data_IF_700647182034
#
_entry.id   IF_700647182034
#
_cell.length_a   1.000
_cell.length_b   1.000
_cell.length_c   1.000
_cell.angle_alpha   90.00
_cell.angle_beta   90.00
_cell.angle_gamma   90.00
#
_symmetry.space_group_name_H-M   'P 1'
#
loop_
_entity.id
_entity.type
_entity.pdbx_description
1 polymer ?
#
# COMPACT_ATOMS: atom_id res chain seq x y z
N UNK A 1 -3.07 -14.50 10.52
CA UNK A 1 -2.04 -12.89 10.62
C UNK A 1 -0.75 -13.09 9.54
N UNK A 2 -0.25 -12.53 9.36
CA UNK A 2 1.47 -12.99 9.37
C UNK A 2 1.75 -11.49 8.99
N UNK A 3 3.64 -12.01 9.42
CA UNK A 3 4.31 -10.46 9.22
C UNK A 3 5.72 -10.88 8.95
N UNK A 4 6.10 -10.01 7.50
CA UNK A 4 7.42 -10.05 7.27
C UNK A 4 8.28 -9.25 7.31
N UNK A 5 9.14 -8.98 7.21
CA UNK A 5 10.26 -8.02 7.07
C UNK A 5 11.42 -7.85 5.54
N UNK A 6 11.30 -6.92 4.82
CA UNK A 6 11.26 -6.79 3.52
C UNK A 6 12.53 -5.92 3.55
N UNK A 7 13.57 -6.18 2.93
CA UNK A 7 14.72 -5.51 2.48
C UNK A 7 14.85 -4.57 1.76
N UNK A 8 15.02 -3.25 1.57
CA UNK A 8 14.90 -2.25 0.94
C UNK A 8 16.46 -1.05 0.91
N UNK A 9 16.74 -0.17 0.17
CA UNK A 9 17.57 0.64 0.31
C UNK A 9 17.82 1.61 1.28
N UNK A 10 16.42 1.96 1.75
CA UNK A 10 16.76 2.57 2.85
C UNK A 10 16.18 2.06 4.56
N UNK A 11 16.63 0.71 4.28
CA UNK A 11 16.43 -0.38 5.61
C UNK A 11 14.94 -0.98 5.43
N UNK A 12 14.50 -2.16 6.14
CA UNK A 12 13.92 -2.64 6.21
C UNK A 12 13.02 -2.51 6.74
N UNK A 13 11.70 -3.07 6.44
CA UNK A 13 10.25 -2.30 6.99
C UNK A 13 9.74 -4.00 7.06
N UNK A 14 8.57 -3.48 8.61
CA UNK A 14 7.75 -4.82 8.34
C UNK A 14 6.67 -4.89 7.40
N UNK A 15 6.05 -5.86 6.69
CA UNK A 15 4.58 -6.13 5.89
C UNK A 15 4.11 -6.89 7.33
N UNK A 16 2.76 -6.63 7.12
CA UNK A 16 1.94 -6.83 8.64
C UNK A 16 0.30 -7.35 7.50
N UNK A 17 -0.18 -8.32 7.46
CA UNK A 17 -0.99 -9.05 6.85
C UNK A 17 -2.08 -9.65 7.79
N UNK A 18 -3.46 -9.68 7.63
CA UNK A 18 -4.56 -10.46 8.80
C UNK A 18 -5.60 -9.43 8.68
N UNK A 19 -6.24 -10.24 9.34
CA UNK A 19 -7.87 -8.69 10.09
C UNK A 19 -7.89 -8.45 11.21
N UNK A 20 -8.36 -7.29 11.08
CA UNK A 20 -8.31 -6.87 12.51
C UNK A 20 -6.93 -6.48 12.78
N UNK A 21 -5.91 -5.95 11.87
CA UNK A 21 -4.19 -5.72 12.35
C UNK A 21 -4.05 -4.54 12.78
N UNK A 22 -5.63 -3.73 13.81
CA UNK A 22 -5.28 -1.95 14.32
C UNK A 22 -4.51 -2.02 15.46
N UNK A 23 -4.44 -3.00 16.59
CA UNK A 23 -3.11 -3.23 17.36
C UNK A 23 -1.59 -2.88 16.60
N UNK A 24 -1.32 -3.73 15.89
CA UNK A 24 -0.09 -3.86 15.22
C UNK A 24 0.16 -2.03 14.24
N UNK A 25 -0.79 -1.84 13.62
CA UNK A 25 -0.52 -0.80 13.32
C UNK A 25 -0.53 0.65 14.06
N UNK A 26 -1.03 0.48 15.19
CA UNK A 26 -0.81 1.31 16.64
C UNK A 26 0.92 1.05 17.22
N UNK A 27 1.17 0.01 17.39
CA UNK A 27 2.44 -0.45 17.29
C UNK A 27 2.98 0.10 16.60
N UNK A 28 3.07 0.47 15.15
CA UNK A 28 4.07 0.34 14.26
C UNK A 28 4.02 2.02 14.27
N UNK A 29 2.96 2.77 14.81
CA UNK A 29 2.60 4.63 14.64
C UNK A 29 3.55 4.58 16.01
N UNK A 30 3.46 4.29 17.17
CA UNK A 30 4.17 4.53 18.58
C UNK A 30 5.56 4.16 18.49
N UNK A 31 5.95 3.31 17.21
CA UNK A 31 7.65 2.98 17.31
C UNK A 31 8.09 4.22 16.64
N UNK A 32 7.66 4.42 15.27
CA UNK A 32 7.82 5.66 14.39
C UNK A 32 7.59 6.62 15.34
N UNK A 33 7.10 7.24 16.88
CA UNK A 33 6.88 8.16 17.25
C UNK A 33 6.87 9.74 16.62
N UNK A 34 6.09 9.68 15.10
CA UNK A 34 6.19 10.88 14.76
C UNK A 34 5.46 12.29 15.66
N UNK A 35 5.76 13.14 15.09
CA UNK A 35 5.47 14.73 15.42
C UNK A 35 3.81 14.64 15.05
N UNK A 36 3.59 14.23 13.78
CA UNK A 36 2.25 14.29 13.58
C UNK A 36 2.09 13.13 12.38
N UNK A 37 0.70 13.68 11.98
CA UNK A 37 0.27 12.57 10.70
C UNK A 37 -0.79 13.05 10.03
N UNK A 38 -0.22 12.88 8.76
CA UNK A 38 -1.32 13.21 8.07
C UNK A 38 -2.11 12.26 6.79
N UNK A 39 -3.25 11.44 7.01
CA UNK A 39 -3.97 10.44 6.21
C UNK A 39 -3.90 10.96 4.85
N UNK A 40 -3.94 10.26 3.43
CA UNK A 40 -4.30 10.12 2.52
C UNK A 40 -4.90 9.25 1.91
N UNK A 41 -6.41 9.77 1.55
CA UNK A 41 -7.59 8.58 1.04
C UNK A 41 -7.90 8.88 -0.09
N UNK A 42 -8.46 7.86 -0.83
CA UNK A 42 -9.52 8.24 -1.71
C UNK A 42 -11.38 8.41 -1.12
N UNK A 43 -12.43 9.17 -1.65
CA UNK A 43 -13.54 9.50 -1.48
C UNK A 43 -14.18 7.92 -0.82
N UNK A 44 -14.10 6.97 -1.69
CA UNK A 44 -14.64 5.57 -1.57
C UNK A 44 -13.65 4.70 0.17
N UNK A 45 -12.84 5.52 -0.47
CA UNK A 45 -11.72 4.06 1.44
C UNK A 45 -12.05 5.16 2.49
N UNK A 46 -12.53 6.36 2.36
CA UNK A 46 -12.75 7.68 3.20
C UNK A 46 -12.96 6.68 4.65
N UNK A 47 -14.13 5.74 4.67
CA UNK A 47 -15.01 5.56 6.06
C UNK A 47 -13.09 4.50 6.61
N UNK A 48 -12.88 3.94 5.73
CA UNK A 48 -11.39 2.94 6.28
C UNK A 48 -10.38 4.02 6.84
N UNK A 49 -9.94 4.88 6.30
CA UNK A 49 -9.42 6.47 6.61
C UNK A 49 -9.56 7.08 8.11
N UNK A 50 -11.30 7.09 8.40
CA UNK A 50 -11.49 7.33 9.81
C UNK A 50 -11.26 6.31 10.75
N UNK A 51 -11.69 4.75 10.20
CA UNK A 51 -10.78 3.42 11.45
C UNK A 51 -9.54 3.57 11.78
N UNK A 52 -8.59 3.96 10.67
CA UNK A 52 -7.52 4.17 10.48
C UNK A 52 -7.03 5.28 11.65
N UNK A 53 -7.73 6.75 11.40
CA UNK A 53 -7.64 7.96 12.27
C UNK A 53 -8.00 7.30 13.72
N UNK A 54 -8.56 7.01 14.13
CA UNK A 54 -9.22 6.58 15.38
C UNK A 54 -8.59 5.18 15.77
N UNK A 55 -7.69 4.36 15.37
CA UNK A 55 -7.19 3.28 15.61
C UNK A 55 -5.66 3.64 16.00
N UNK A 56 -5.32 4.42 15.57
CA UNK A 56 -3.77 5.20 16.21
C UNK A 56 -3.78 6.65 16.87
N UNK A 57 -4.73 7.43 17.13
CA UNK A 57 -5.27 8.34 18.31
C UNK A 57 -4.74 7.76 19.91
N UNK A 58 -4.40 6.67 20.11
CA UNK A 58 -4.04 6.11 21.35
C UNK A 58 -2.23 6.18 21.43
N UNK A 59 -1.74 6.06 19.81
CA UNK A 59 -0.35 6.73 19.72
C UNK A 59 -0.46 7.82 20.21
N UNK A 60 -1.09 9.03 20.85
CA UNK A 60 -0.28 9.64 20.83
C UNK A 60 -0.50 11.17 19.68
N UNK A 61 -0.70 10.29 18.66
CA UNK A 61 -1.23 11.63 17.36
C UNK A 61 -2.30 11.85 17.03
N UNK A 62 -2.17 13.01 16.83
CA UNK A 62 -3.58 13.27 16.31
C UNK A 62 -3.87 13.66 14.52
N UNK A 63 -3.85 12.56 13.98
CA UNK A 63 -4.01 12.21 12.14
C UNK A 63 -5.27 13.38 12.01
N UNK A 64 -4.80 13.69 10.55
CA UNK A 64 -5.74 14.73 9.52
C UNK A 64 -5.56 14.17 8.65
N UNK A 65 -6.77 14.04 8.20
CA UNK A 65 -7.27 13.34 6.73
C UNK A 65 -7.76 13.92 5.66
N UNK A 66 -6.72 13.88 4.98
CA UNK A 66 -6.99 14.45 2.91
C UNK A 66 -7.55 13.59 2.24
N UNK A 67 -8.45 14.13 1.28
CA UNK A 67 -9.70 13.08 0.54
C UNK A 67 -9.16 13.56 -0.55
N UNK A 68 -9.13 12.51 -1.80
CA UNK A 68 -8.78 13.07 -3.13
C UNK A 68 -9.76 12.15 -3.70
N UNK A 69 -10.49 12.81 -5.42
CA UNK A 69 -11.28 12.19 -6.05
C UNK A 69 -11.13 10.45 -6.17
N UNK A 70 -11.55 9.59 -6.01
CA UNK A 70 -11.70 8.40 -6.26
C UNK A 70 -11.61 7.62 -7.68
N UNK A 71 -10.75 8.38 -8.34
CA UNK A 71 -10.39 7.69 -9.84
C UNK A 71 -8.80 7.65 -10.53
N UNK A 72 -8.28 7.14 -11.33
CA UNK A 72 -7.03 6.80 -11.96
C UNK A 72 -6.44 8.06 -12.19
N UNK A 73 -7.58 8.95 -12.53
CA UNK A 73 -7.07 10.24 -12.95
C UNK A 73 -6.21 11.17 -11.99
N UNK A 74 -6.46 10.99 -10.54
CA UNK A 74 -6.12 11.49 -8.90
C UNK A 74 -4.62 11.59 -9.25
N UNK A 75 -4.08 10.40 -10.22
CA UNK A 75 -2.45 10.26 -10.25
C UNK A 75 -2.10 11.17 -11.20
N UNK A 76 -1.95 12.49 -10.36
CA UNK A 76 -1.78 13.88 -11.83
C UNK A 76 -1.06 14.81 -10.65
N UNK A 77 -0.44 15.46 -11.43
CA UNK A 77 0.77 16.69 -11.11
C UNK A 77 -0.10 17.51 -10.08
N UNK A 78 -1.51 17.87 -10.63
CA UNK A 78 -2.60 18.60 -9.99
C UNK A 78 -3.44 18.55 -8.40
N UNK A 79 -3.08 17.07 -8.62
CA UNK A 79 -3.40 16.35 -7.25
C UNK A 79 -2.57 16.35 -6.11
N UNK A 80 -1.59 16.28 -6.59
CA UNK A 80 0.10 16.04 -6.09
C UNK A 80 0.45 17.24 -5.48
N UNK A 81 0.14 18.37 -6.05
CA UNK A 81 0.34 19.93 -5.62
C UNK A 81 -0.52 20.09 -4.59
N UNK A 82 -1.74 19.40 -4.83
CA UNK A 82 -2.82 19.96 -3.48
C UNK A 82 -2.68 19.20 -2.49
N UNK A 83 -2.46 17.97 -2.77
CA UNK A 83 -1.47 17.10 -0.97
C UNK A 83 -0.37 17.69 -0.64
N UNK A 84 0.30 18.02 -1.30
CA UNK A 84 1.44 19.07 -0.70
C UNK A 84 1.20 20.35 -0.17
N UNK A 85 0.23 21.14 -0.92
CA UNK A 85 -0.51 22.15 -0.03
C UNK A 85 -1.27 21.98 1.11
N UNK A 86 -1.93 20.91 1.21
CA UNK A 86 -1.85 20.02 2.41
C UNK A 86 -1.18 19.81 3.85
N UNK A 87 -0.07 19.32 3.26
CA UNK A 87 0.22 19.09 3.73
C UNK A 87 1.87 20.45 4.63
N UNK A 88 1.43 21.64 3.97
CA UNK A 88 1.91 22.60 4.35
C UNK A 88 1.05 23.38 5.20
N UNK A 89 -0.33 23.31 4.73
CA UNK A 89 -1.02 23.49 5.89
C UNK A 89 -1.67 23.30 6.92
N UNK A 90 -1.05 21.70 7.41
CA UNK A 90 -0.49 20.84 8.60
C UNK A 90 0.64 21.24 9.60
N UNK A 91 1.26 22.10 8.54
CA UNK A 91 2.73 22.19 9.15
C UNK A 91 3.72 20.87 9.39
N UNK A 92 3.01 19.69 8.60
CA UNK A 92 4.14 18.39 8.40
C UNK A 92 5.79 18.52 8.41
N UNK A 93 6.27 18.48 9.57
CA UNK A 93 7.45 18.39 9.51
C UNK A 93 8.24 17.56 9.10
N UNK A 94 9.78 17.43 9.29
CA UNK A 94 10.20 16.06 8.59
C UNK A 94 10.29 14.75 9.96
N UNK A 95 10.16 14.65 10.53
CA UNK A 95 9.52 14.10 11.82
C UNK A 95 7.96 13.62 11.45
N UNK A 96 7.44 13.72 10.54
CA UNK A 96 6.15 14.04 9.89
C UNK A 96 5.58 12.35 9.63
N UNK A 97 4.62 11.95 9.74
CA UNK A 97 4.15 10.71 8.92
C UNK A 97 3.06 10.99 7.89
N UNK A 98 3.39 10.28 6.89
CA UNK A 98 2.16 9.60 5.58
C UNK A 98 1.44 8.87 5.85
N UNK A 99 0.69 8.42 6.02
CA UNK A 99 0.02 7.09 5.84
C UNK A 99 -1.11 7.23 4.65
N UNK A 100 -0.88 5.98 3.68
CA UNK A 100 -1.33 6.23 2.59
C UNK A 100 -2.72 4.71 2.70
N UNK A 101 -3.97 5.33 2.76
CA UNK A 101 -4.38 4.85 2.96
C UNK A 101 -6.29 4.11 1.67
N UNK A 102 -5.57 3.37 1.02
CA UNK A 102 -6.41 3.32 -0.08
C UNK A 102 -5.91 1.70 -1.33
N UNK A 103 -6.08 2.19 -2.42
CA UNK A 103 -5.40 1.04 -3.60
C UNK A 103 -4.54 1.82 -4.29
N UNK A 104 -3.87 1.01 -5.41
CA UNK A 104 -2.48 1.50 -5.91
C UNK A 104 -2.71 2.68 -6.19
N UNK A 105 -3.89 3.61 -6.50
CA UNK A 105 -4.06 5.17 -7.15
C UNK A 105 -3.40 6.04 -5.83
N UNK A 106 -3.87 5.75 -4.67
CA UNK A 106 -4.09 6.51 -3.31
C UNK A 106 -2.35 6.44 -2.85
N UNK A 107 -1.40 5.17 -2.84
CA UNK A 107 -0.30 4.77 -2.83
C UNK A 107 0.64 4.96 -3.84
N UNK A 108 0.30 5.51 -4.63
CA UNK A 108 1.37 5.86 -5.76
C UNK A 108 1.26 7.52 -5.77
N UNK A 109 0.14 7.87 -5.30
CA UNK A 109 0.40 9.71 -5.04
C UNK A 109 0.30 10.10 -3.84
N UNK A 110 0.42 9.67 -2.88
CA UNK A 110 0.41 9.76 -1.20
C UNK A 110 2.08 9.28 -1.46
N UNK A 111 2.56 8.14 -1.16
CA UNK A 111 3.80 7.90 -1.50
C UNK A 111 4.92 8.67 -2.26
N UNK A 112 4.52 9.14 -3.19
CA UNK A 112 5.24 10.25 -4.26
C UNK A 112 5.36 11.74 -3.65
N UNK A 113 4.11 12.06 -2.69
CA UNK A 113 4.10 13.11 -2.02
C UNK A 113 4.95 12.63 -0.92
N UNK A 114 4.79 11.76 -0.18
CA UNK A 114 5.74 11.57 0.80
C UNK A 114 7.84 11.85 0.58
N UNK A 115 7.77 11.58 -0.41
CA UNK A 115 9.07 11.08 -1.10
C UNK A 115 9.83 12.56 -1.55
N UNK A 116 8.59 13.58 -2.04
CA UNK A 116 9.23 14.80 -2.00
C UNK A 116 8.76 16.01 -1.25
N UNK A 117 8.07 15.96 -0.37
CA UNK A 117 7.75 16.60 0.77
C UNK A 117 9.42 16.75 2.05
N UNK A 118 9.60 17.98 1.65
CA UNK A 118 10.99 18.25 2.94
C UNK A 118 12.02 17.35 2.08
N UNK A 119 12.38 16.97 0.92
CA UNK A 119 12.98 15.63 0.42
C UNK A 119 12.52 14.41 1.38
N UNK A 120 11.25 14.23 1.72
CA UNK A 120 11.74 12.90 1.99
C UNK A 120 11.04 12.90 4.01
N UNK A 121 9.67 12.25 3.80
CA UNK A 121 9.21 12.10 4.72
C UNK A 121 8.76 10.53 5.04
N UNK A 122 8.03 9.95 6.26
CA UNK A 122 7.76 8.58 6.57
C UNK A 122 6.33 8.32 5.31
N UNK A 123 6.24 7.17 5.65
CA UNK A 123 5.54 6.45 4.87
C UNK A 123 4.81 5.18 5.30
N UNK A 124 3.35 5.18 5.65
CA UNK A 124 3.30 3.61 6.11
C UNK A 124 2.13 3.54 4.77
N UNK A 125 2.14 2.56 3.82
CA UNK A 125 0.78 1.91 3.76
C UNK A 125 0.02 1.23 4.11
N UNK A 126 -0.84 1.39 4.17
CA UNK A 126 -2.32 0.75 4.37
C UNK A 126 -3.40 0.17 2.81
N UNK A 127 -2.96 -0.75 1.96
CA UNK A 127 -3.91 -1.03 1.11
C UNK A 127 -5.22 -1.66 1.19
N UNK A 128 -5.78 -1.10 0.52
CA UNK A 128 -7.04 -1.51 0.82
C UNK A 128 -7.89 -2.42 -0.76
N UNK A 129 -7.25 -2.25 -1.50
CA UNK A 129 -7.29 -3.25 -2.97
C UNK A 129 -7.03 -4.89 -2.93
N UNK A 130 -7.49 -5.62 -3.29
CA UNK A 130 -6.84 -7.51 -2.96
C UNK A 130 -5.44 -6.89 -3.62
N UNK A 131 -5.70 -6.31 -4.95
CA UNK A 131 -4.72 -5.36 -6.01
C UNK A 131 -2.83 -4.95 -5.14
N UNK A 132 -3.64 -3.96 -4.48
CA UNK A 132 -2.32 -3.13 -3.46
C UNK A 132 -1.68 -3.92 -3.24
N UNK A 133 -2.60 -5.15 -2.19
CA UNK A 133 -1.83 -5.72 -1.37
C UNK A 133 -0.97 -6.60 -1.99
N UNK A 134 -1.11 -7.37 -2.57
CA UNK A 134 -0.05 -8.49 -3.56
C UNK A 134 0.92 -7.59 -4.23
N UNK A 135 0.46 -6.54 -4.74
CA UNK A 135 1.41 -5.82 -5.22
C UNK A 135 1.88 -4.64 -5.16
N UNK A 136 1.23 -3.42 -5.65
CA UNK A 136 1.79 -2.09 -5.23
C UNK A 136 2.39 -1.62 -3.94
N UNK A 137 2.02 -1.89 -3.10
CA UNK A 137 2.47 -1.54 -1.72
C UNK A 137 3.48 -2.09 -1.64
N UNK A 138 4.15 -3.15 -2.52
CA UNK A 138 5.47 -3.27 -1.87
C UNK A 138 6.51 -3.17 -2.85
N UNK A 139 8.01 -2.51 -2.73
CA UNK A 139 8.82 -2.39 -3.80
C UNK A 139 9.23 -0.98 -4.11
N UNK A 140 8.47 -0.20 -2.86
CA UNK A 140 8.51 1.69 -2.80
C UNK A 140 8.52 2.52 -4.34
N UNK A 141 7.70 1.87 -5.39
CA UNK A 141 7.82 3.03 -6.80
C UNK A 141 6.50 3.47 -6.18
N UNK A 142 6.61 4.54 -5.94
CA UNK A 142 5.26 5.82 -6.41
C UNK A 142 5.68 6.71 -6.98
N UNK A 143 4.51 7.47 -7.50
CA UNK A 143 4.57 8.46 -8.69
C UNK A 143 3.38 8.85 -9.34
N UNK A 144 3.16 9.71 -10.45
CA UNK A 144 1.55 9.72 -10.80
C UNK A 144 1.61 9.75 -12.59
N UNK A 145 1.00 9.97 -13.25
CA UNK A 145 0.85 10.10 -14.59
C UNK A 145 1.67 11.75 -15.27
N UNK A 146 2.26 11.11 -16.50
CA UNK A 146 2.53 12.09 -17.35
C UNK A 146 1.28 12.17 -17.81
N UNK A 147 1.13 13.64 -19.28
CA UNK A 147 0.51 13.31 -19.66
C UNK A 147 0.16 12.93 -21.08
N UNK A 148 0.83 11.69 -21.38
CA UNK A 148 1.18 11.04 -22.31
C UNK A 148 1.17 9.49 -21.40
N UNK A 149 1.70 9.22 -20.59
CA UNK A 149 2.37 8.21 -19.64
C UNK A 149 1.93 7.75 -18.53
N UNK A 150 1.57 6.55 -18.54
CA UNK A 150 1.08 6.43 -16.93
C UNK A 150 2.56 5.91 -16.44
N UNK A 151 2.75 6.21 -15.08
CA UNK A 151 3.64 5.89 -14.15
C UNK A 151 4.91 6.81 -14.43
N UNK A 152 5.17 7.78 -15.05
CA UNK A 152 6.53 8.45 -15.67
C UNK A 152 7.10 9.57 -15.05
N UNK A 153 6.01 9.93 -13.73
CA UNK A 153 6.51 11.22 -12.72
C UNK A 153 6.91 9.87 -11.15
N UNK A 154 7.82 10.14 -10.58
CA UNK A 154 8.11 9.26 -9.86
C UNK A 154 9.35 9.13 -8.73
N UNK A 155 9.16 8.69 -7.68
CA UNK A 155 10.49 7.87 -6.70
C UNK A 155 10.11 6.31 -6.54
N UNK A 156 11.47 6.06 -6.47
CA UNK A 156 11.15 4.92 -5.18
C UNK A 156 11.85 5.45 -3.96
N UNK A 157 10.78 5.34 -2.85
CA UNK A 157 10.11 5.70 -1.84
C UNK A 157 9.51 4.59 -0.78
N UNK A 158 10.57 3.47 -0.66
CA UNK A 158 10.18 2.15 0.53
C UNK A 158 9.74 3.17 1.63
N UNK A 159 8.03 2.21 1.61
CA UNK A 159 7.52 2.56 3.18
C UNK A 159 8.03 2.10 4.51
N UNK A 160 7.81 2.74 5.61
CA UNK A 160 8.66 2.41 6.95
C UNK A 160 7.51 1.29 7.28
N UNK A 161 6.48 1.10 7.07
CA UNK A 161 5.73 -0.17 7.08
C UNK A 161 4.80 -0.31 6.17
N UNK A 162 4.28 -1.63 5.73
CA UNK A 162 3.07 -1.83 4.93
C UNK A 162 2.08 -2.74 6.28
N UNK A 163 0.68 -2.53 6.03
CA UNK A 163 -0.56 -2.96 7.30
C UNK A 163 -1.54 -2.78 6.23
N UNK A 164 -1.58 -4.96 6.06
CA UNK A 164 -2.97 -4.91 5.13
C UNK A 164 -3.66 -5.13 5.67
N UNK A 165 -5.25 -4.82 6.22
CA UNK A 165 -5.99 -5.15 7.10
C UNK A 165 -7.43 -5.95 6.25
N UNK A 166 -7.49 -7.44 5.70
CA UNK A 166 -8.10 -7.75 5.11
C UNK A 166 -9.47 -7.66 5.08
N UNK A 167 -9.70 -7.39 6.12
CA UNK A 167 -11.45 -6.58 6.48
C UNK A 167 -12.02 -5.64 5.54
N UNK A 168 -10.77 -4.86 4.98
CA UNK A 168 -11.26 -3.84 4.33
C UNK A 168 -12.16 -4.43 2.79
N UNK A 169 -11.70 -6.14 2.17
CA UNK A 169 -11.70 -6.26 1.11
C UNK A 169 -13.37 -6.96 1.33
N UNK A 170 -14.05 -6.80 2.58
CA UNK A 170 -15.41 -7.00 2.27
C UNK A 170 -16.34 -5.78 1.57
N UNK A 171 -15.93 -4.74 1.04
CA UNK A 171 -16.51 -3.32 0.83
C UNK A 171 -16.18 -3.34 -0.74
N UNK A 172 -15.19 -4.04 -1.06
CA UNK A 172 -14.63 -4.11 -1.96
C UNK A 172 -15.55 -4.43 -3.39
N UNK A 173 -15.14 -3.73 -4.69
CA UNK A 173 -16.17 -4.10 -5.79
C UNK A 173 -15.80 -5.75 -5.98
N UNK A 174 -16.79 -6.41 -6.46
CA UNK A 174 -16.60 -7.98 -6.94
C UNK A 174 -15.43 -7.65 -8.32
N UNK A 175 -16.12 -6.62 -8.92
CA UNK A 175 -14.93 -6.62 -10.28
C UNK A 175 -13.59 -6.28 -10.12
N UNK A 176 -13.06 -5.57 -8.87
CA UNK A 176 -12.00 -5.23 -8.76
C UNK A 176 -11.22 -6.15 -7.96
N UNK A 177 -11.86 -7.24 -6.95
CA UNK A 177 -11.83 -8.33 -6.39
C UNK A 177 -10.87 -9.17 -7.49
N UNK A 178 -11.64 -9.42 -8.26
CA UNK A 178 -11.18 -10.14 -9.31
C UNK A 178 -10.56 -9.88 -10.75
N UNK A 179 -10.23 -8.39 -10.85
CA UNK A 179 -9.07 -7.62 -11.92
C UNK A 179 -7.68 -8.05 -11.28
N UNK A 180 -7.79 -8.39 -9.57
CA UNK A 180 -6.21 -8.55 -8.74
C UNK A 180 -5.72 -9.52 -9.14
N UNK A 181 -6.60 -10.80 -9.44
CA UNK A 181 -6.14 -12.15 -9.81
C UNK A 181 -5.17 -12.54 -10.95
N UNK A 182 -5.42 -11.37 -11.82
CA UNK A 182 -4.40 -11.58 -13.14
C UNK A 182 -2.84 -11.45 -12.12
N UNK A 183 -2.89 -10.47 -11.39
CA UNK A 183 -1.70 -9.99 -10.87
C UNK A 183 -1.14 -11.70 -10.29
N UNK A 184 -1.95 -12.23 -9.37
CA UNK A 184 -1.89 -13.75 -8.31
C UNK A 184 -1.35 -14.48 -9.31
N UNK A 185 -2.02 -14.68 -10.50
CA UNK A 185 -2.19 -15.37 -11.35
C UNK A 185 -0.37 -15.38 -12.46
N UNK A 186 0.13 -14.02 -12.44
CA UNK A 186 1.19 -13.83 -12.69
C UNK A 186 2.41 -14.06 -11.83
N UNK A 187 2.09 -13.80 -11.07
CA UNK A 187 2.86 -14.52 -9.29
C UNK A 187 2.90 -15.93 -9.76
N UNK A 188 1.63 -16.98 -9.53
CA UNK A 188 1.75 -18.89 -9.91
C UNK A 188 2.52 -19.09 -10.85
N UNK A 189 2.52 -17.98 -12.10
CA UNK A 189 2.86 -18.72 -13.28
C UNK A 189 4.82 -18.35 -13.02
N UNK A 190 5.28 -17.09 -12.52
CA UNK A 190 6.35 -16.52 -13.18
C UNK A 190 7.56 -16.76 -12.02
N UNK A 191 6.91 -16.96 -10.72
CA UNK A 191 7.68 -17.13 -9.14
C UNK A 191 7.04 -18.10 -8.34
N UNK A 192 5.94 -18.47 -7.86
CA UNK A 192 5.23 -19.66 -7.23
C UNK A 192 4.72 -20.30 -7.71
N UNK A 193 4.97 -21.63 -8.08
CA UNK A 193 4.22 -22.93 -8.32
C UNK A 193 3.35 -23.58 -7.59
N UNK A 194 3.56 -23.16 -6.20
CA UNK A 194 2.43 -23.40 -5.35
C UNK A 194 1.69 -22.74 -4.94
N UNK A 195 1.77 -20.97 -5.83
CA UNK A 195 0.77 -20.43 -6.05
C UNK A 195 -0.26 -21.08 -6.86
N UNK A 196 0.06 -21.48 -8.05
CA UNK A 196 -0.35 -21.95 -9.61
C UNK A 196 -1.58 -22.85 -8.85
N UNK A 197 -1.20 -24.16 -8.07
CA UNK A 197 -1.44 -25.00 -7.81
C UNK A 197 -2.72 -24.50 -6.80
N UNK A 198 -2.56 -24.14 -6.45
CA UNK A 198 -3.56 -23.27 -5.36
C UNK A 198 -4.77 -22.65 -5.86
N UNK A 199 -4.44 -21.58 -7.04
CA UNK A 199 -5.52 -21.20 -7.78
C UNK A 199 -6.02 -22.08 -8.18
N UNK A 200 -5.67 -23.35 -9.13
CA UNK A 200 -6.73 -24.47 -9.87
C UNK A 200 -7.56 -24.84 -8.55
N UNK A 201 -6.68 -25.45 -7.63
CA UNK A 201 -7.26 -26.05 -6.41
C UNK A 201 -8.66 -25.61 -6.08
N UNK A 202 -8.52 -24.35 -5.43
CA UNK A 202 -9.63 -23.32 -4.73
C UNK A 202 -9.76 -22.23 -5.44
N UNK A 203 -9.29 -21.68 -6.47
CA UNK A 203 -10.73 -21.30 -7.50
C UNK A 203 -11.96 -20.90 -7.21
N UNK A 204 -12.67 -22.05 -6.81
CA UNK A 204 -14.42 -21.50 -6.87
C UNK A 204 -14.41 -20.93 -5.54
N UNK A 205 -13.94 -21.32 -4.41
CA UNK A 205 -13.51 -20.72 -2.97
C UNK A 205 -13.23 -19.70 -2.63
N UNK A 206 -12.42 -18.89 -3.70
CA UNK A 206 -11.50 -17.67 -3.90
C UNK A 206 -12.75 -17.09 -4.63
N UNK A 207 -12.89 -17.35 -5.27
CA UNK A 207 -14.22 -16.28 -6.01
C UNK A 207 -15.91 -16.20 -5.38
N UNK A 208 -15.87 -17.38 -4.00
CA UNK A 208 -16.73 -17.24 -3.21
C UNK A 208 -16.53 -16.47 -2.15
N UNK A 209 -15.19 -15.39 -2.05
CA UNK A 209 -14.26 -15.39 -1.02
C UNK A 209 -14.32 -15.44 0.46
N UNK A 210 -14.06 -16.84 0.15
CA UNK A 210 -12.78 -17.60 1.36
C UNK A 210 -11.55 -17.01 1.50
N UNK A 211 -11.90 -16.16 2.91
CA UNK A 211 -10.85 -15.45 3.87
C UNK A 211 -9.67 -16.34 3.64
N UNK A 212 -9.76 -17.46 4.27
CA UNK A 212 -8.66 -18.47 5.15
C UNK A 212 -8.18 -18.77 3.75
N UNK A 213 -8.32 -18.97 2.56
CA UNK A 213 -7.51 -19.19 1.33
C UNK A 213 -7.11 -17.84 0.63
N UNK A 214 -7.73 -17.05 0.90
CA UNK A 214 -7.59 -15.84 0.33
C UNK A 214 -6.11 -14.90 1.09
N UNK A 215 -6.12 -14.78 2.40
CA UNK A 215 -4.86 -14.77 3.46
C UNK A 215 -3.68 -15.82 2.84
N UNK A 216 -4.02 -16.93 2.56
CA UNK A 216 -2.59 -17.68 1.85
C UNK A 216 -2.36 -17.28 1.14
N UNK A 217 -2.97 -16.92 -0.15
CA UNK A 217 -2.73 -16.58 -1.32
C UNK A 217 -2.04 -15.00 -1.47
N UNK A 218 -2.65 -14.06 -1.30
CA UNK A 218 -1.95 -13.20 -0.29
C UNK A 218 -0.51 -13.11 0.40
N UNK A 219 -0.49 -13.88 0.86
CA UNK A 219 0.27 -13.92 1.99
C UNK A 219 2.05 -14.60 0.71
N UNK A 220 1.51 -15.59 0.10
CA UNK A 220 2.25 -15.94 -1.00
C UNK A 220 2.97 -15.11 -1.91
N UNK A 221 2.42 -14.37 -2.53
CA UNK A 221 2.17 -13.65 -3.42
C UNK A 221 3.25 -12.63 -2.89
N UNK A 222 2.84 -11.35 -1.57
CA UNK A 222 3.94 -10.87 -0.76
C UNK A 222 4.88 -11.35 -1.00
N UNK A 223 5.33 -12.21 -0.25
CA UNK A 223 6.82 -12.94 0.11
C UNK A 223 7.37 -13.41 -1.32
N UNK A 224 6.43 -13.81 -2.62
CA UNK A 224 7.29 -13.70 -3.58
C UNK A 224 7.74 -12.30 -4.34
N UNK A 225 6.84 -11.55 -4.25
CA UNK A 225 7.17 -10.04 -4.11
C UNK A 225 8.44 -9.49 -3.81
N UNK A 226 8.06 -9.94 -2.23
CA UNK A 226 8.98 -9.17 -1.30
C UNK A 226 10.74 -9.46 -1.84
N UNK A 227 10.81 -10.88 -1.74
CA UNK A 227 12.49 -11.58 -2.44
C UNK A 227 12.62 -10.93 -3.78
N UNK A 228 11.62 -10.66 -4.70
CA UNK A 228 12.10 -10.15 -5.78
C UNK A 228 12.45 -9.08 -5.78
N UNK A 229 11.75 -7.94 -4.86
CA UNK A 229 12.44 -6.81 -4.60
C UNK A 229 13.61 -6.53 -3.59
N UNK A 230 14.05 -7.41 -3.04
CA UNK A 230 15.29 -7.43 -2.05
C UNK A 230 16.40 -7.71 -2.91
N UNK A 231 16.22 -8.38 -4.01
CA UNK A 231 16.67 -8.82 -5.21
C UNK A 231 17.50 -7.70 -6.42
N UNK A 232 16.34 -6.92 -6.18
CA UNK A 232 16.16 -6.01 -7.44
C UNK A 232 15.28 -4.80 -6.79
N UNK A 233 15.93 -4.03 -6.15
CA UNK A 233 14.84 -2.80 -6.16
C UNK A 233 14.38 -2.01 -7.49
N UNK A 234 15.47 -1.66 -8.19
CA UNK A 234 15.04 -0.44 -9.45
C UNK A 234 14.74 -1.03 -10.34
N UNK A 235 14.23 -2.30 -10.38
CA UNK A 235 14.08 -3.25 -11.83
C UNK A 235 14.78 -2.80 -12.76
N UNK A 236 16.42 -3.11 -12.79
CA UNK A 236 17.14 -3.69 -13.65
C UNK A 236 17.79 -5.02 -13.85
N UNK A 237 16.81 -6.02 -13.60
CA UNK A 237 17.05 -7.38 -13.47
C UNK A 237 16.04 -8.28 -13.27
N UNK A 238 16.04 -9.09 -12.62
CA UNK A 238 14.79 -9.93 -12.72
C UNK A 238 13.18 -9.68 -12.25
N UNK A 239 13.15 -8.26 -11.37
CA UNK A 239 12.00 -7.74 -11.36
C UNK A 239 11.54 -7.23 -12.64
N UNK A 240 11.98 -7.51 -13.94
CA UNK A 240 11.56 -6.97 -15.32
C UNK A 240 10.69 -7.95 -15.50
N UNK A 241 10.64 -8.71 -14.96
CA UNK A 241 9.80 -10.31 -15.35
C UNK A 241 7.90 -9.89 -14.38
N UNK A 242 7.96 -8.98 -13.46
CA UNK A 242 6.81 -8.43 -12.90
C UNK A 242 6.09 -7.11 -13.38
#
# INVERSE_FOLDING_TARGET
MVRLIVDAARGSYPVIIGTDVHRELRNIVRRLDPSSAVIVTDSNVRPWAQRVAKAIKPSGVKPVVHVVPATERSKSMTELRDVLAFFERQNLDRAGLVIAVGGGTVGDLAGFAASIWLRGVRLVAIPTTLLAMVDSSIGGKTGVNGTRSKNAIGTFWPPSAVVADMACLETLPPVNYRDAFAEVVKYGVAMDRGIFELLQKESPRLLEGDRRILERVVFRCVTAKALVVARDERERGPRAIL
#
